data_IF_196199851652
#
_entry.id   IF_196199851652
#
_cell.length_a   1.000
_cell.length_b   1.000
_cell.length_c   1.000
_cell.angle_alpha   90.00
_cell.angle_beta   90.00
_cell.angle_gamma   90.00
#
_symmetry.space_group_name_H-M   'P 1'
#
loop_
_entity.id
_entity.type
_entity.pdbx_description
1 polymer ?
#
# COMPACT_ATOMS: atom_id res chain seq x y z
N UNK A 1 11.36 0.48 20.80
CA UNK A 1 11.97 0.91 19.91
C UNK A 1 11.98 2.63 19.48
N UNK A 2 13.09 3.11 20.24
CA UNK A 2 13.09 4.59 20.23
C UNK A 2 13.35 5.18 18.75
N UNK A 3 11.89 6.14 18.32
CA UNK A 3 12.00 6.85 16.86
C UNK A 3 11.31 8.51 17.22
N UNK A 4 12.62 9.07 16.85
CA UNK A 4 12.41 10.35 16.29
C UNK A 4 12.00 11.60 15.85
N UNK A 5 11.21 10.41 14.91
CA UNK A 5 10.63 11.07 14.10
C UNK A 5 9.12 11.75 14.43
N UNK A 6 9.50 13.46 13.85
CA UNK A 6 7.93 14.11 14.30
C UNK A 6 7.37 14.31 12.75
N UNK A 7 6.21 14.86 12.99
CA UNK A 7 5.08 15.44 11.97
C UNK A 7 4.56 16.15 12.49
N UNK A 8 4.24 17.31 11.71
CA UNK A 8 2.76 17.76 12.06
C UNK A 8 1.30 17.79 11.77
N UNK A 9 1.60 16.56 10.64
CA UNK A 9 0.69 15.50 9.52
C UNK A 9 0.13 14.26 10.20
N UNK A 10 -0.96 14.06 11.04
CA UNK A 10 -1.56 12.97 11.22
C UNK A 10 -1.31 11.76 10.31
N UNK A 11 -1.57 11.92 9.20
CA UNK A 11 -1.28 11.32 7.78
C UNK A 11 0.08 10.83 7.78
N UNK A 12 0.71 11.40 7.74
CA UNK A 12 2.53 11.55 7.75
C UNK A 12 2.60 10.32 8.80
N UNK A 13 2.40 10.82 10.03
CA UNK A 13 2.76 9.70 11.11
C UNK A 13 2.16 8.49 11.05
N UNK A 14 0.92 8.38 10.83
CA UNK A 14 0.63 6.69 10.47
C UNK A 14 1.23 6.46 9.55
N UNK A 15 1.49 6.94 8.04
CA UNK A 15 2.35 6.49 7.49
C UNK A 15 3.81 5.86 7.77
N UNK A 16 4.07 6.84 8.38
CA UNK A 16 5.67 6.46 9.25
C UNK A 16 5.66 5.07 9.84
N UNK A 17 4.78 4.87 11.16
CA UNK A 17 4.03 3.84 11.94
C UNK A 17 3.91 2.77 10.79
N UNK A 18 3.31 2.68 10.29
CA UNK A 18 3.15 1.66 9.13
C UNK A 18 4.35 1.42 8.19
N UNK A 19 4.87 2.20 8.10
CA UNK A 19 6.38 1.97 6.81
C UNK A 19 7.51 1.26 8.16
N UNK A 20 7.65 1.45 9.28
CA UNK A 20 9.17 1.29 9.91
C UNK A 20 8.98 0.95 11.11
N UNK A 21 7.63 0.87 11.76
CA UNK A 21 7.46 0.19 13.10
C UNK A 21 6.01 -0.85 13.18
N UNK A 22 5.39 -0.92 12.29
CA UNK A 22 3.96 -2.05 12.04
C UNK A 22 5.16 -3.65 11.58
N UNK A 23 4.90 -4.58 12.72
CA UNK A 23 4.98 -5.79 12.17
C UNK A 23 4.58 -6.25 11.36
N UNK A 24 5.48 -7.53 10.02
CA UNK A 24 5.15 -7.84 8.71
C UNK A 24 3.76 -8.53 8.99
N UNK A 25 3.71 -9.11 10.40
CA UNK A 25 2.39 -10.37 10.52
C UNK A 25 1.65 -9.49 11.06
N UNK A 26 1.19 -8.02 11.43
CA UNK A 26 -0.04 -7.02 11.71
C UNK A 26 -0.03 -6.40 10.55
N UNK A 27 0.35 -6.67 9.77
CA UNK A 27 0.24 -5.51 8.74
C UNK A 27 -0.70 -5.98 7.25
N UNK A 28 -1.64 -5.42 7.14
CA UNK A 28 -2.73 -6.02 6.03
C UNK A 28 -2.37 -5.49 4.73
N UNK A 29 -2.29 -6.44 3.62
CA UNK A 29 -1.53 -6.88 2.71
C UNK A 29 -2.39 -6.59 1.79
N UNK A 30 -1.86 -5.74 0.50
CA UNK A 30 -2.96 -5.33 -0.70
C UNK A 30 -2.25 -6.23 -1.77
N UNK A 31 -2.72 -7.41 -2.25
CA UNK A 31 -2.08 -8.36 -2.85
C UNK A 31 -2.67 -7.84 -4.28
N UNK A 32 -2.09 -7.86 -5.79
CA UNK A 32 -2.74 -7.65 -7.16
C UNK A 32 -3.77 -9.36 -7.11
N UNK A 33 -4.41 -9.11 -7.75
CA UNK A 33 -4.89 -10.68 -8.49
C UNK A 33 -3.89 -11.29 -9.66
N UNK A 34 -3.51 -10.35 -10.50
CA UNK A 34 -3.11 -11.14 -11.63
C UNK A 34 -1.29 -11.06 -11.49
N UNK A 35 -0.47 -10.82 -10.37
CA UNK A 35 0.60 -11.62 -10.17
C UNK A 35 0.99 -11.73 -8.26
N UNK A 36 1.95 -11.72 -8.46
CA UNK A 36 2.45 -12.15 -7.14
C UNK A 36 3.26 -10.65 -5.99
N UNK A 37 2.58 -9.66 -6.63
CA UNK A 37 2.40 -8.52 -6.26
C UNK A 37 1.75 -8.05 -4.71
N UNK A 38 2.59 -7.95 -3.84
CA UNK A 38 1.84 -7.31 -2.70
C UNK A 38 2.39 -5.63 -2.12
N UNK A 39 1.52 -5.22 -1.47
CA UNK A 39 1.86 -4.00 -1.06
C UNK A 39 1.49 -3.57 0.07
N UNK A 40 1.61 -2.61 1.35
CA UNK A 40 1.31 -2.27 2.31
C UNK A 40 0.53 -0.90 2.04
N UNK A 41 0.45 -0.34 0.91
CA UNK A 41 -0.34 0.35 0.84
C UNK A 41 -1.75 0.68 -0.89
N UNK A 42 -2.52 0.31 -0.71
CA UNK A 42 -3.89 0.52 -1.69
C UNK A 42 -3.14 1.63 -2.91
N UNK A 43 -2.59 2.76 -2.33
CA UNK A 43 -2.24 3.66 -3.74
C UNK A 43 -1.17 3.17 -4.38
N UNK A 44 -0.22 2.24 -3.98
CA UNK A 44 0.89 2.12 -4.51
C UNK A 44 0.51 0.69 -5.45
N UNK A 45 -0.29 -0.43 -5.00
CA UNK A 45 -1.05 -1.54 -5.73
C UNK A 45 -2.06 -0.69 -6.66
N UNK A 46 -2.52 0.20 -6.53
CA UNK A 46 -3.33 0.88 -7.50
C UNK A 46 -1.94 1.52 -8.67
N UNK A 47 -1.23 1.89 -8.39
CA UNK A 47 -0.45 2.63 -9.35
C UNK A 47 0.52 0.91 -10.00
N UNK A 48 0.58 -0.01 -9.46
CA UNK A 48 0.93 -1.46 -9.92
C UNK A 48 -0.20 -1.75 -11.06
N UNK A 49 -1.33 -1.58 -10.53
CA UNK A 49 -2.25 -2.33 -12.05
C UNK A 49 -2.59 -1.43 -12.91
N UNK A 50 -2.07 -0.04 -12.79
CA UNK A 50 -1.65 0.33 -14.45
C UNK A 50 -0.52 -0.46 -15.33
N UNK A 51 0.49 -1.32 -14.62
CA UNK A 51 0.92 -2.24 -15.86
C UNK A 51 0.35 -3.30 -15.97
N UNK A 52 -0.82 -3.47 -15.60
CA UNK A 52 -1.60 -5.03 -16.13
C UNK A 52 -2.94 -4.31 -16.66
N UNK A 53 -3.07 -3.51 -16.58
CA UNK A 53 -4.45 -2.68 -17.10
C UNK A 53 -3.75 -1.73 -18.27
N UNK A 54 -4.02 -2.02 -19.29
CA UNK A 54 -3.08 -1.03 -20.63
C UNK A 54 -3.88 0.32 -20.48
N UNK A 55 -3.54 1.24 -21.25
CA UNK A 55 -3.33 2.66 -20.77
C UNK A 55 -4.53 3.14 -21.19
N UNK A 56 -5.63 2.59 -21.87
CA UNK A 56 -7.06 2.86 -22.74
C UNK A 56 -8.23 2.23 -21.63
N UNK A 57 -7.67 1.66 -20.96
CA UNK A 57 -8.76 0.72 -19.33
C UNK A 57 -8.72 1.40 -18.73
N UNK A 58 -9.52 2.29 -18.34
CA UNK A 58 -9.41 3.28 -17.21
C UNK A 58 -10.20 2.84 -15.87
N UNK A 59 -11.03 1.88 -16.27
CA UNK A 59 -12.48 1.75 -15.10
C UNK A 59 -12.88 0.86 -13.81
N UNK A 60 -11.82 -0.06 -13.85
CA UNK A 60 -12.12 -1.52 -12.75
C UNK A 60 -10.56 -1.51 -12.15
N UNK A 61 -10.40 -1.31 -11.46
CA UNK A 61 -8.95 -1.65 -10.70
C UNK A 61 -9.42 -2.69 -9.27
N UNK A 62 -9.97 -3.74 -9.40
CA UNK A 62 -10.64 -4.99 -8.37
C UNK A 62 -9.23 -5.01 -7.50
N UNK A 63 -9.28 -4.56 -6.07
CA UNK A 63 -8.54 -5.07 -5.36
C UNK A 63 -8.70 -5.72 -4.63
N UNK A 64 -8.13 -6.76 -4.06
CA UNK A 64 -8.24 -7.92 -2.81
C UNK A 64 -7.81 -7.20 -1.71
N UNK A 65 -8.40 -7.02 -0.46
CA UNK A 65 -8.00 -7.20 0.55
C UNK A 65 -7.94 -9.02 1.73
N UNK A 66 -6.92 -8.82 1.84
CA UNK A 66 -6.64 -10.16 2.62
C UNK A 66 -6.41 -9.50 4.22
#
# INVERSE_FOLDING_TARGET
MYCSYGTKWKIELKNHIMRKHRNFEDIKWFQCEHCSYKSKFKAYLGKHMLKHTNPEDHRNIQILKM
#
